data_IF_400014354209
#
_entry.id   IF_400014354209
#
_cell.length_a   1.000
_cell.length_b   1.000
_cell.length_c   1.000
_cell.angle_alpha   90.00
_cell.angle_beta   90.00
_cell.angle_gamma   90.00
#
_symmetry.space_group_name_H-M   'P 1'
#
loop_
_entity.id
_entity.type
_entity.pdbx_description
1 polymer ?
#
# COMPACT_ATOMS: atom_id res chain seq x y z
N UNK A 1 -19.46 -14.25 17.15
CA UNK A 1 -20.52 -13.66 16.78
C UNK A 1 -20.63 -14.59 15.57
N UNK A 2 -21.18 -14.98 14.86
CA UNK A 2 -21.24 -15.65 13.42
C UNK A 2 -21.94 -14.36 12.20
N UNK A 3 -20.97 -14.16 11.61
CA UNK A 3 -22.13 -12.67 10.76
C UNK A 3 -21.92 -14.10 9.35
N UNK A 4 -23.60 -14.04 8.90
CA UNK A 4 -24.05 -14.92 7.84
C UNK A 4 -23.89 -13.58 6.98
N UNK A 5 -23.26 -14.04 5.87
CA UNK A 5 -22.93 -13.19 4.33
C UNK A 5 -24.16 -13.52 3.77
N UNK A 6 -25.14 -12.80 3.87
CA UNK A 6 -27.07 -12.82 2.72
C UNK A 6 -26.44 -13.29 1.36
N UNK A 7 -26.70 -13.78 0.93
CA UNK A 7 -26.40 -14.58 -0.45
C UNK A 7 -27.74 -13.87 -1.74
N UNK A 8 -28.09 -14.10 -2.78
CA UNK A 8 -29.08 -13.85 -3.60
C UNK A 8 -29.78 -14.59 -3.34
N UNK A 9 -31.20 -14.10 -3.06
CA UNK A 9 -32.46 -14.80 -2.27
C UNK A 9 -33.04 -14.72 -1.00
N UNK A 10 -31.89 -14.77 -0.07
CA UNK A 10 -32.28 -14.23 1.41
C UNK A 10 -32.46 -12.78 1.70
N UNK A 11 -33.64 -12.94 2.56
CA UNK A 11 -34.56 -11.73 2.75
C UNK A 11 -33.25 -10.62 3.24
N UNK A 12 -33.14 -9.82 2.88
CA UNK A 12 -32.53 -8.23 3.52
C UNK A 12 -33.08 -7.62 4.85
N UNK A 13 -32.18 -7.04 5.43
CA UNK A 13 -33.10 -6.10 6.60
C UNK A 13 -33.35 -5.19 5.91
N UNK A 14 -34.38 -4.08 6.24
CA UNK A 14 -34.55 -3.13 5.53
C UNK A 14 -33.51 -1.91 5.72
N UNK A 15 -33.18 -2.26 7.37
CA UNK A 15 -31.98 -1.68 7.63
C UNK A 15 -30.56 -1.92 8.34
N UNK A 16 -29.90 -1.06 8.32
CA UNK A 16 -28.54 -1.89 9.55
C UNK A 16 -28.94 -1.82 11.02
N UNK A 17 -28.41 -2.14 11.15
CA UNK A 17 -28.22 -2.29 13.16
C UNK A 17 -27.90 -0.89 13.73
N UNK A 18 -26.70 -0.65 13.10
CA UNK A 18 -25.85 0.90 13.66
C UNK A 18 -26.67 1.90 12.35
N UNK A 19 -26.66 3.03 12.46
CA UNK A 19 -26.71 4.39 11.89
C UNK A 19 -25.88 5.02 10.42
N UNK A 20 -24.70 4.25 11.06
CA UNK A 20 -23.53 4.32 10.29
C UNK A 20 -22.25 3.20 10.91
N UNK A 21 -21.48 2.88 9.63
CA UNK A 21 -20.32 1.83 10.08
C UNK A 21 -19.08 2.37 9.25
N UNK A 22 -17.94 2.16 9.54
CA UNK A 22 -16.79 2.39 9.19
C UNK A 22 -16.21 3.93 9.26
N UNK A 23 -14.91 3.90 8.30
CA UNK A 23 -14.59 5.56 8.12
C UNK A 23 -15.27 6.38 7.48
N UNK A 24 -15.58 7.21 7.82
CA UNK A 24 -16.42 8.32 6.33
C UNK A 24 -15.56 8.13 5.20
N UNK A 25 -14.31 8.60 5.23
CA UNK A 25 -13.90 8.74 3.65
C UNK A 25 -13.60 7.52 3.17
N UNK A 26 -13.94 6.19 3.77
CA UNK A 26 -14.50 4.80 2.68
C UNK A 26 -15.54 4.13 2.69
N UNK A 27 -16.57 4.51 3.51
CA UNK A 27 -17.11 4.55 3.89
C UNK A 27 -18.00 3.87 2.47
N UNK A 28 -18.85 3.01 2.15
CA UNK A 28 -19.70 2.93 1.25
C UNK A 28 -21.16 3.80 1.29
N UNK A 29 -21.62 3.87 0.20
CA UNK A 29 -23.00 4.97 0.23
C UNK A 29 -24.15 4.45 0.80
N UNK A 30 -23.94 3.24 1.24
CA UNK A 30 -25.24 2.16 1.73
C UNK A 30 -24.89 2.40 2.77
N UNK A 31 -23.81 2.24 3.59
CA UNK A 31 -23.02 3.12 5.06
C UNK A 31 -24.05 4.25 5.37
N UNK A 32 -23.74 5.34 4.37
CA UNK A 32 -24.31 6.40 5.10
C UNK A 32 -25.71 6.64 4.79
N UNK A 33 -26.15 5.86 4.23
CA UNK A 33 -28.10 5.37 3.98
C UNK A 33 -28.53 4.22 5.21
N UNK A 34 -27.45 3.99 6.10
CA UNK A 34 -28.31 3.03 7.05
C UNK A 34 -28.86 2.28 6.82
N UNK A 35 -28.31 1.81 5.20
CA UNK A 35 -28.84 0.40 4.72
C UNK A 35 -27.60 -0.69 5.81
N UNK A 36 -27.84 -2.32 5.41
CA UNK A 36 -27.34 -3.50 5.28
C UNK A 36 -26.35 -3.36 4.66
N UNK A 37 -24.80 -3.61 5.32
CA UNK A 37 -23.96 -3.48 4.26
C UNK A 37 -23.57 -5.16 3.45
N UNK A 38 -23.56 -4.71 2.15
CA UNK A 38 -23.08 -6.23 1.33
C UNK A 38 -21.81 -6.39 0.62
N UNK A 39 -21.57 -7.31 0.03
CA UNK A 39 -20.44 -7.94 -0.44
C UNK A 39 -20.36 -6.48 -1.94
N UNK A 40 -21.08 -5.79 -2.76
CA UNK A 40 -20.73 -4.62 -3.25
C UNK A 40 -19.85 -3.19 -2.43
N UNK A 41 -20.45 -3.41 -1.65
CA UNK A 41 -19.85 -2.15 -0.70
C UNK A 41 -18.63 -2.10 -0.11
N UNK A 42 -17.99 -3.48 0.45
CA UNK A 42 -16.59 -3.80 0.32
C UNK A 42 -15.94 -3.20 -0.89
N UNK A 43 -16.14 -3.57 -2.68
CA UNK A 43 -16.17 -3.20 -3.59
C UNK A 43 -15.57 -1.80 -3.70
N UNK A 44 -16.61 -0.99 -3.05
CA UNK A 44 -16.80 0.49 -3.33
C UNK A 44 -16.10 1.14 -1.94
N UNK A 45 -16.39 0.61 -0.95
CA UNK A 45 -14.73 1.05 0.12
C UNK A 45 -13.39 0.70 -0.27
N UNK A 46 -12.91 -0.52 -1.43
CA UNK A 46 -11.96 -0.48 -1.71
C UNK A 46 -11.44 -0.16 -3.02
N UNK A 47 -12.38 0.25 -3.72
CA UNK A 47 -12.22 1.36 -5.05
C UNK A 47 -11.88 2.72 -4.41
N UNK A 48 -12.35 3.50 -3.27
CA UNK A 48 -12.02 4.31 -2.55
C UNK A 48 -10.79 4.55 -2.14
N UNK A 49 -10.21 3.24 -1.48
CA UNK A 49 -8.62 2.89 -0.84
C UNK A 49 -7.89 2.76 -1.90
N UNK A 50 -8.37 2.45 -3.28
CA UNK A 50 -7.30 2.58 -4.48
C UNK A 50 -7.23 4.03 -4.80
N UNK A 51 -8.00 4.94 -4.91
CA UNK A 51 -8.03 6.43 -5.47
C UNK A 51 -7.09 6.65 -4.29
N UNK A 52 -7.78 6.56 -2.87
CA UNK A 52 -6.29 6.96 -2.40
C UNK A 52 -4.95 7.12 -2.15
N UNK A 53 -4.49 6.18 -2.54
CA UNK A 53 -3.29 5.32 -2.39
C UNK A 53 -2.56 6.12 -3.87
N UNK A 54 -3.13 6.17 -5.33
CA UNK A 54 -2.71 6.56 -6.35
C UNK A 54 -2.65 7.95 -6.50
N UNK A 55 -3.92 8.88 -6.02
CA UNK A 55 -3.98 9.98 -5.73
C UNK A 55 -4.59 10.75 -4.43
N UNK A 56 -3.55 10.58 -3.47
CA UNK A 56 -3.60 10.78 -2.19
C UNK A 56 -4.28 11.84 -1.89
N UNK A 57 -5.10 12.10 -0.97
CA UNK A 57 -6.15 13.20 -0.54
C UNK A 57 -7.10 13.84 -1.92
N UNK A 58 -7.08 13.53 -2.46
CA UNK A 58 -7.98 13.62 -3.86
C UNK A 58 -9.42 13.71 -3.48
N UNK A 59 -9.82 12.60 -2.82
CA UNK A 59 -11.49 11.70 -2.59
C UNK A 59 -12.24 13.18 -2.19
N UNK A 60 -13.20 13.77 -2.66
CA UNK A 60 -13.89 14.71 -3.03
C UNK A 60 -14.31 15.02 -1.59
N UNK A 61 -15.09 14.13 -1.09
CA UNK A 61 -15.90 14.21 0.07
C UNK A 61 -14.82 14.20 1.52
N UNK A 62 -13.58 14.36 1.29
CA UNK A 62 -12.51 13.75 2.56
C UNK A 62 -12.94 14.99 3.39
N UNK A 63 -12.97 16.42 3.17
CA UNK A 63 -13.28 17.25 3.93
C UNK A 63 -14.85 17.50 4.50
N UNK A 64 -15.95 16.46 3.97
CA UNK A 64 -17.16 17.31 4.02
C UNK A 64 -17.86 16.52 5.29
N UNK A 65 -18.63 17.03 5.94
CA UNK A 65 -18.94 16.80 7.09
C UNK A 65 -20.68 16.32 7.34
N UNK A 66 -21.14 16.96 6.57
CA UNK A 66 -22.91 16.63 6.06
C UNK A 66 -22.70 14.93 5.17
N UNK A 67 -23.28 14.36 5.94
CA UNK A 67 -23.91 12.78 5.94
C UNK A 67 -24.52 12.94 3.89
N UNK A 68 -25.76 13.67 3.45
CA UNK A 68 -26.51 13.56 2.48
C UNK A 68 -25.01 14.17 1.56
N UNK A 69 -24.75 15.42 1.67
CA UNK A 69 -23.41 16.02 0.84
C UNK A 69 -22.64 14.80 0.25
N UNK A 70 -21.86 14.05 1.34
CA UNK A 70 -21.27 12.74 1.25
C UNK A 70 -21.81 11.91 0.01
N UNK A 71 -22.88 11.92 0.50
CA UNK A 71 -23.76 10.75 -0.53
C UNK A 71 -24.06 11.08 -2.29
N UNK A 72 -24.67 12.44 -2.02
CA UNK A 72 -24.35 13.10 -3.54
C UNK A 72 -22.88 12.83 -4.39
N UNK A 73 -21.90 13.60 -3.33
CA UNK A 73 -20.32 13.48 -4.11
C UNK A 73 -20.08 12.08 -4.30
N UNK A 74 -20.19 10.87 -3.39
CA UNK A 74 -19.87 9.78 -3.45
C UNK A 74 -20.84 9.25 -4.71
N UNK A 75 -21.78 9.29 -5.29
CA UNK A 75 -22.67 9.54 -6.48
C UNK A 75 -22.29 9.94 -7.97
N UNK A 76 -21.92 11.25 -7.38
CA UNK A 76 -21.54 11.73 -8.55
C UNK A 76 -20.21 11.72 -8.80
N UNK A 77 -19.53 10.87 -7.84
CA UNK A 77 -17.80 9.99 -8.64
C UNK A 77 -17.96 9.17 -9.33
N UNK A 78 -18.69 8.01 -9.53
CA UNK A 78 -19.56 7.08 -9.70
C UNK A 78 -19.71 7.28 -11.33
N UNK A 79 -20.67 8.12 -11.12
CA UNK A 79 -21.35 9.22 -12.60
C UNK A 79 -20.44 9.39 -13.52
N UNK A 80 -19.75 10.49 -12.68
CA UNK A 80 -18.56 11.55 -13.59
C UNK A 80 -17.02 11.85 -12.55
N UNK A 81 -16.69 10.54 -12.73
CA UNK A 81 -15.01 10.69 -11.90
C UNK A 81 -14.80 11.84 -11.79
N UNK A 82 -13.93 12.65 -11.45
CA UNK A 82 -13.40 13.49 -11.51
C UNK A 82 -11.81 12.92 -12.53
N UNK A 83 -12.11 13.91 -13.65
CA UNK A 83 -10.58 13.87 -14.84
C UNK A 83 -9.08 13.97 -13.95
N UNK A 84 -8.90 14.75 -12.78
CA UNK A 84 -7.61 14.75 -12.20
C UNK A 84 -7.94 13.90 -11.10
N UNK A 85 -8.31 12.99 -11.07
CA UNK A 85 -8.15 11.72 -10.02
C UNK A 85 -8.42 10.21 -11.02
N UNK A 86 -8.94 10.49 -12.01
CA UNK A 86 -8.87 9.31 -13.12
C UNK A 86 -8.12 9.12 -13.89
N UNK A 87 -7.28 10.43 -14.61
CA UNK A 87 -5.93 10.35 -15.18
C UNK A 87 -4.45 10.06 -14.52
N UNK A 88 -4.76 9.53 -13.45
CA UNK A 88 -3.95 9.18 -11.82
C UNK A 88 -4.17 7.40 -11.91
N UNK A 89 -5.23 6.89 -12.23
CA UNK A 89 -5.43 5.53 -12.20
C UNK A 89 -5.29 4.85 -12.94
N UNK A 90 -4.86 3.18 -13.17
CA UNK A 90 -4.95 2.80 -14.38
C UNK A 90 -6.61 2.33 -15.09
N UNK A 91 -5.99 2.55 -16.51
CA UNK A 91 -7.92 2.72 -17.19
C UNK A 91 -8.58 1.88 -17.26
N UNK A 92 -8.59 0.83 -16.78
CA UNK A 92 -8.94 -0.50 -16.67
C UNK A 92 -9.85 0.01 -14.70
N UNK A 93 -9.91 0.78 -14.23
CA UNK A 93 -10.43 0.78 -12.67
C UNK A 93 -11.40 1.52 -13.09
N UNK A 94 -11.96 2.61 -14.94
CA UNK A 94 -13.51 3.08 -15.09
C UNK A 94 -14.39 1.70 -15.38
N UNK A 95 -13.58 0.31 -15.65
CA UNK A 95 -14.79 -0.46 -16.09
C UNK A 95 -14.73 -1.22 -14.61
N UNK A 96 -13.98 -1.42 -13.98
CA UNK A 96 -13.95 -1.81 -12.62
C UNK A 96 -15.33 -0.93 -11.80
N UNK A 97 -15.09 0.41 -11.97
CA UNK A 97 -15.86 1.63 -10.87
C UNK A 97 -17.47 1.12 -11.95
N UNK A 98 -17.85 1.13 -13.39
CA UNK A 98 -18.71 0.85 -13.86
C UNK A 98 -19.48 -0.22 -13.15
N UNK A 99 -18.91 -1.60 -13.60
CA UNK A 99 -19.34 -2.48 -12.82
C UNK A 99 -19.74 -2.98 -11.31
N UNK A 100 -18.66 -2.33 -10.45
CA UNK A 100 -19.26 -2.37 -9.22
C UNK A 100 -20.91 -0.90 -9.24
N UNK A 101 -20.68 0.12 -9.89
CA UNK A 101 -21.93 0.73 -9.53
C UNK A 101 -23.25 0.03 -10.07
N UNK A 102 -23.14 -0.76 -10.74
CA UNK A 102 -24.10 -1.50 -11.90
C UNK A 102 -24.92 -2.27 -10.86
N UNK A 103 -24.27 -3.00 -10.27
CA UNK A 103 -24.32 -4.41 -8.79
C UNK A 103 -25.63 -4.09 -8.21
N UNK A 104 -26.69 -4.55 -7.81
CA UNK A 104 -27.51 -5.11 -7.31
C UNK A 104 -26.80 -5.13 -5.84
N UNK A 105 -28.00 -4.80 -5.21
CA UNK A 105 -27.58 -5.24 -3.21
C UNK A 105 -27.10 -6.38 -3.11
N UNK A 106 -27.25 -7.35 -3.81
CA UNK A 106 -27.15 -8.80 -3.56
C UNK A 106 -26.74 -9.47 -4.23
N UNK A 107 -26.61 -9.29 -5.39
CA UNK A 107 -25.50 -9.51 -6.49
C UNK A 107 -24.29 -9.99 -6.19
N UNK A 108 -23.70 -10.83 -6.11
CA UNK A 108 -22.42 -11.80 -6.22
C UNK A 108 -21.72 -11.19 -6.97
N UNK A 109 -20.57 -10.25 -6.68
CA UNK A 109 -19.73 -9.68 -7.42
C UNK A 109 -18.84 -10.53 -8.95
N UNK A 110 -18.48 -10.71 -9.63
CA UNK A 110 -17.71 -11.38 -10.56
C UNK A 110 -16.01 -10.73 -9.64
N UNK A 111 -16.06 -11.42 -9.03
CA UNK A 111 -14.01 -11.08 -8.25
C UNK A 111 -13.16 -11.68 -9.27
N UNK A 112 -13.58 -12.46 -10.37
CA UNK A 112 -12.70 -13.11 -11.57
C UNK A 112 -12.59 -11.99 -12.36
N UNK A 113 -13.68 -11.87 -13.11
CA UNK A 113 -13.53 -10.32 -13.95
C UNK A 113 -12.91 -9.14 -13.65
N UNK A 114 -12.74 -8.75 -12.16
CA UNK A 114 -12.08 -7.53 -11.57
C UNK A 114 -10.74 -8.29 -11.19
N UNK A 115 -10.51 -9.39 -11.09
CA UNK A 115 -9.02 -9.69 -11.23
C UNK A 115 -8.24 -9.89 -12.25
N UNK A 116 -8.87 -10.09 -13.56
CA UNK A 116 -9.02 -10.52 -15.26
C UNK A 116 -8.05 -8.77 -15.36
N UNK A 117 -8.81 -7.64 -14.59
CA UNK A 117 -8.69 -6.35 -15.27
C UNK A 117 -7.49 -5.84 -14.45
N UNK A 118 -7.91 -6.03 -13.28
CA UNK A 118 -6.24 -6.06 -12.50
C UNK A 118 -5.14 -6.40 -12.99
N UNK A 119 -4.85 -7.65 -13.75
CA UNK A 119 -3.69 -8.21 -14.65
C UNK A 119 -3.64 -8.05 -15.58
N UNK A 120 -4.72 -7.30 -16.40
CA UNK A 120 -4.26 -6.33 -17.42
C UNK A 120 -3.57 -4.87 -17.26
N UNK A 121 -4.15 -4.05 -16.34
CA UNK A 121 -3.82 -3.49 -15.91
C UNK A 121 -2.12 -3.31 -15.47
N UNK A 122 -2.03 -4.15 -15.03
CA UNK A 122 -0.37 -4.52 -14.46
C UNK A 122 0.36 -5.00 -15.39
N UNK A 123 -0.31 -5.55 -16.58
CA UNK A 123 0.85 -6.11 -17.79
C UNK A 123 0.73 -4.70 -18.90
N UNK A 124 0.06 -4.10 -18.46
CA UNK A 124 0.08 -2.63 -19.91
C UNK A 124 0.83 -1.45 -19.16
N UNK A 125 0.81 -1.15 -17.51
CA UNK A 125 2.13 -0.75 -17.00
C UNK A 125 3.79 -1.58 -16.90
N UNK A 126 3.39 -2.52 -17.11
CA UNK A 126 4.91 -3.68 -17.18
C UNK A 126 5.43 -3.83 -15.59
N UNK A 127 4.47 -4.23 -14.50
CA UNK A 127 4.21 -4.73 -13.75
C UNK A 127 4.78 -5.34 -13.26
N UNK A 128 5.84 -6.31 -13.16
CA UNK A 128 6.03 -7.54 -11.84
C UNK A 128 5.94 -7.75 -10.92
N UNK A 129 4.64 -8.92 -11.00
CA UNK A 129 4.50 -9.35 -9.19
C UNK A 129 5.46 -9.71 -8.46
N UNK A 130 6.31 -10.12 -9.27
CA UNK A 130 7.71 -10.54 -7.76
C UNK A 130 8.80 -9.34 -7.60
N UNK A 131 8.34 -8.28 -7.65
CA UNK A 131 9.11 -7.11 -7.31
C UNK A 131 8.79 -6.70 -5.91
N UNK A 132 9.84 -5.77 -5.16
CA UNK A 132 9.91 -5.45 -4.28
C UNK A 132 9.15 -4.55 -4.01
N UNK A 133 8.02 -4.44 -2.79
CA UNK A 133 7.38 -3.06 -2.13
C UNK A 133 8.54 -1.63 -2.26
N UNK A 134 7.65 -0.66 -1.91
CA UNK A 134 8.67 0.19 -1.72
C UNK A 134 9.04 0.32 -0.47
N UNK A 135 8.37 -0.31 0.72
CA UNK A 135 9.56 -0.31 2.07
C UNK A 135 10.19 -1.11 1.97
N UNK A 136 10.15 -2.17 1.20
CA UNK A 136 11.33 -3.31 1.46
C UNK A 136 12.43 -2.53 0.61
N UNK A 137 12.29 -2.06 -0.63
CA UNK A 137 13.01 -1.18 -0.85
C UNK A 137 14.30 -0.15 -0.22
N UNK A 138 13.49 -0.02 1.19
CA UNK A 138 13.92 1.10 2.21
C UNK A 138 14.48 0.65 3.20
N UNK A 139 14.48 -0.96 3.44
CA UNK A 139 15.08 -1.55 4.09
C UNK A 139 16.27 -2.25 3.56
N UNK A 140 16.15 -2.63 2.60
CA UNK A 140 17.31 -3.16 1.43
C UNK A 140 18.40 -2.35 2.18
N UNK A 141 17.93 -0.80 1.18
CA UNK A 141 18.58 0.06 1.17
C UNK A 141 19.68 0.39 2.47
N UNK A 142 18.97 0.54 3.39
CA UNK A 142 19.63 0.24 5.48
C UNK A 142 20.54 -0.64 5.33
N UNK A 143 19.90 -1.71 5.64
CA UNK A 143 20.98 -3.30 5.19
C UNK A 143 22.30 -3.02 4.36
N UNK A 144 22.24 -2.47 3.40
CA UNK A 144 23.14 -2.40 2.46
C UNK A 144 24.40 -1.51 3.20
N UNK A 145 23.62 -0.35 3.48
CA UNK A 145 24.70 1.27 4.06
C UNK A 145 24.88 0.55 5.16
N UNK A 146 24.47 -0.37 6.37
CA UNK A 146 24.59 -0.90 7.63
C UNK A 146 26.03 -1.89 7.22
N UNK A 147 25.93 -2.88 6.37
CA UNK A 147 26.87 -3.50 5.89
C UNK A 147 28.34 -2.94 5.43
N UNK A 148 28.11 -1.45 4.75
CA UNK A 148 29.13 -0.72 3.58
C UNK A 148 29.71 -0.22 5.23
N UNK A 149 29.19 0.19 6.31
CA UNK A 149 29.94 0.70 6.92
C UNK A 149 30.40 -0.02 8.11
N UNK A 150 29.99 -1.46 8.57
CA UNK A 150 30.65 -2.35 8.79
C UNK A 150 31.51 -2.38 8.28
N UNK A 151 31.25 -2.95 7.26
CA UNK A 151 33.40 -3.35 6.36
C UNK A 151 34.19 -2.29 6.39
N UNK A 152 33.74 -1.29 5.86
CA UNK A 152 34.54 0.36 5.97
C UNK A 152 35.58 0.03 7.92
N UNK A 153 34.80 -0.27 8.96
CA UNK A 153 35.29 0.13 10.14
C UNK A 153 35.83 -1.53 10.28
N UNK A 154 35.92 -2.69 9.56
CA UNK A 154 36.69 -3.30 9.58
C UNK A 154 37.94 -3.36 8.90
N UNK A 155 37.66 -2.66 7.58
CA UNK A 155 39.31 -2.48 7.07
C UNK A 155 39.89 -1.41 7.66
N UNK A 156 39.61 -0.60 8.36
CA UNK A 156 40.61 0.71 9.07
C UNK A 156 40.85 -0.54 10.78
N UNK A 157 40.19 -1.01 10.81
CA UNK A 157 40.76 -1.86 11.99
C UNK A 157 42.04 -2.81 12.07
N UNK A 158 41.62 -3.13 10.65
CA UNK A 158 42.98 -4.44 10.10
C UNK A 158 43.86 -3.55 9.79
N UNK A 159 43.73 -2.55 9.09
CA UNK A 159 44.60 -1.70 8.49
C UNK A 159 45.80 -1.07 10.15
N UNK A 160 45.05 -0.54 10.91
CA UNK A 160 45.53 0.00 12.56
C UNK A 160 46.67 -1.28 13.37
N UNK A 161 45.65 -2.44 13.20
CA UNK A 161 46.58 -3.46 13.94
C UNK A 161 47.55 -3.95 13.04
N UNK A 162 47.75 -3.85 11.49
CA UNK A 162 48.94 -4.55 10.60
C UNK A 162 50.05 -2.79 10.82
N UNK A 163 49.74 -1.87 11.09
CA UNK A 163 50.75 -0.66 11.49
C UNK A 163 50.84 -0.92 13.02
N UNK A 164 50.69 -1.47 13.35
CA UNK A 164 51.27 -1.46 15.06
C UNK A 164 51.93 -2.61 14.88
N UNK A 165 51.97 -4.25 14.21
CA UNK A 165 52.98 -4.53 13.82
C UNK A 165 53.99 -4.72 13.42
N UNK A 166 54.40 -3.79 12.00
CA UNK A 166 54.98 -3.13 11.85
C UNK A 166 56.06 -2.13 12.52
N UNK A 167 55.34 -1.43 13.63
CA UNK A 167 56.21 -0.53 14.37
C UNK A 167 56.79 -1.63 15.34
N UNK A 168 56.11 -2.84 15.84
CA UNK A 168 56.63 -3.15 16.67
C UNK A 168 57.70 -4.48 15.91
N UNK A 169 58.06 -4.81 15.26
CA UNK A 169 58.95 -5.21 14.30
C UNK A 169 59.73 -4.36 13.98
N UNK A 170 59.84 -3.26 13.98
CA UNK A 170 60.53 -2.41 13.60
C UNK A 170 61.76 -1.98 15.06
N UNK A 171 60.24 -1.65 16.02
CA UNK A 171 61.22 -1.73 17.00
C UNK A 171 62.22 -2.85 17.77
N UNK A 172 61.68 -4.53 17.56
CA UNK A 172 62.30 -5.16 18.00
C UNK A 172 63.82 -5.12 17.24
N UNK A 173 63.56 -5.19 16.06
CA UNK A 173 65.07 -5.02 15.15
C UNK A 173 66.22 -3.99 15.57
N UNK A 174 65.60 -2.66 15.59
CA UNK A 174 66.38 -1.38 16.54
C UNK A 174 66.93 -1.89 17.83
N UNK A 175 66.24 -2.82 19.21
CA UNK A 175 66.74 -3.14 19.86
C UNK A 175 67.50 -4.30 19.58
N UNK A 176 67.57 -5.52 18.94
CA UNK A 176 68.58 -6.23 18.61
C UNK A 176 69.93 -5.54 17.65
N UNK A 177 69.83 -4.44 16.87
CA UNK A 177 71.09 -3.84 16.25
C UNK A 177 71.93 -2.96 17.33
N UNK A 178 70.99 -2.70 18.45
CA UNK A 178 71.72 -1.51 19.20
C UNK A 178 72.72 -2.73 20.40
N UNK A 179 71.94 -4.14 20.92
CA UNK A 179 72.88 -5.00 21.57
C UNK A 179 73.58 -5.63 21.08
N UNK A 180 74.18 -5.38 19.67
CA UNK A 180 74.86 -6.27 18.95
C UNK A 180 76.42 -5.29 18.92
N UNK A 181 76.24 -4.14 18.74
CA UNK A 181 77.08 -3.31 18.86
C UNK A 181 77.70 -2.57 20.01
N UNK A 182 77.34 -3.06 20.93
CA UNK A 182 77.98 -2.92 22.35
C UNK A 182 78.52 -4.28 22.72
#
# INVERSE_FOLDING_TARGET
MIVRVLGEGDPVPPSSRYDFIGTQLYAPRTSHRGHVQTRRDDLESWIYSCVDLFAPNKLPWGREHDRYKVIDMKEAFFKTPPPEIISLMPGQFEEIMRRVNAMTMMQKPDYKAIRDLLEQAAKEDDIDFDMPFEWELGEQAKRKDESRDASREQLEKTQISVLEKIDADKADKEVTERVLAG
#
